data_IF_814116289818
#
_entry.id   IF_814116289818
#
_cell.length_a   1.000
_cell.length_b   1.000
_cell.length_c   1.000
_cell.angle_alpha   90.00
_cell.angle_beta   90.00
_cell.angle_gamma   90.00
#
_symmetry.space_group_name_H-M   'P 1'
#
loop_
_entity.id
_entity.type
_entity.pdbx_description
1 polymer ?
#
# COMPACT_ATOMS: atom_id res chain seq x y z
N UNK A 1 -4.22 17.45 -17.67
CA UNK A 1 -4.52 16.13 -17.30
C UNK A 1 -4.32 15.10 -18.32
N UNK A 2 -5.61 14.83 -19.56
CA UNK A 2 -5.41 13.84 -20.32
C UNK A 2 -4.73 14.02 -21.17
N UNK A 3 -4.45 15.66 -21.90
CA UNK A 3 -3.46 15.77 -23.04
C UNK A 3 -2.12 16.15 -22.36
N UNK A 4 -1.53 16.11 -21.23
CA UNK A 4 -0.47 15.78 -20.74
C UNK A 4 -0.38 14.10 -20.76
N UNK A 5 -0.98 13.29 -20.41
CA UNK A 5 -1.46 11.80 -20.09
C UNK A 5 -0.73 11.30 -21.41
N UNK A 6 -0.92 12.16 -22.66
CA UNK A 6 -1.24 11.30 -24.07
C UNK A 6 0.44 11.64 -24.40
N UNK A 7 0.97 12.94 -24.18
CA UNK A 7 2.20 13.01 -25.30
C UNK A 7 3.12 13.05 -24.07
N UNK A 8 2.94 11.64 -22.72
CA UNK A 8 3.92 11.63 -22.32
C UNK A 8 4.16 10.06 -22.56
N UNK A 9 3.14 9.39 -23.15
CA UNK A 9 2.97 7.94 -23.35
C UNK A 9 3.65 7.45 -24.64
N UNK A 10 4.30 8.92 -25.76
CA UNK A 10 4.66 8.94 -26.80
C UNK A 10 6.27 8.73 -26.61
N UNK A 11 6.61 8.96 -25.34
CA UNK A 11 8.18 8.96 -25.21
C UNK A 11 8.95 7.92 -24.96
N UNK A 12 7.66 7.11 -24.73
CA UNK A 12 8.25 5.48 -23.76
C UNK A 12 8.80 4.48 -24.98
N UNK A 13 9.66 4.57 -25.19
CA UNK A 13 10.37 2.90 -25.91
C UNK A 13 10.39 1.54 -25.54
N UNK A 14 9.71 0.76 -26.53
CA UNK A 14 9.18 -0.56 -26.63
C UNK A 14 9.96 -1.72 -25.50
N UNK A 15 11.11 -1.29 -25.32
CA UNK A 15 11.93 -2.62 -24.33
C UNK A 15 12.63 -2.14 -22.69
N UNK A 16 11.35 -1.34 -22.50
CA UNK A 16 11.39 -1.06 -21.09
C UNK A 16 10.36 -0.55 -20.35
N UNK A 17 9.20 -0.95 -20.74
CA UNK A 17 7.51 -0.44 -20.68
C UNK A 17 7.53 -0.52 -19.77
N UNK A 18 7.46 -1.71 -18.96
CA UNK A 18 7.05 -1.63 -17.40
C UNK A 18 7.55 -0.89 -16.11
N UNK A 19 9.07 -1.06 -16.65
CA UNK A 19 9.97 -0.15 -15.79
C UNK A 19 9.36 1.48 -15.85
N UNK A 20 9.06 1.81 -17.09
CA UNK A 20 9.20 3.41 -16.99
C UNK A 20 7.64 3.04 -16.33
N UNK A 21 6.70 2.69 -16.64
CA UNK A 21 4.97 2.50 -16.37
C UNK A 21 5.42 2.98 -14.70
N UNK A 22 6.15 1.58 -14.09
CA UNK A 22 6.28 1.66 -12.37
C UNK A 22 6.33 2.96 -11.74
N UNK A 23 8.03 3.45 -12.50
CA UNK A 23 8.60 4.66 -11.88
C UNK A 23 7.87 5.80 -12.53
N UNK A 24 6.98 5.52 -13.71
CA UNK A 24 6.01 6.86 -13.72
C UNK A 24 4.48 6.92 -12.97
N UNK A 25 3.93 5.83 -12.56
CA UNK A 25 3.07 5.49 -11.10
C UNK A 25 3.17 6.24 -10.08
N UNK A 26 4.83 5.64 -9.60
CA UNK A 26 4.89 6.04 -8.11
C UNK A 26 4.94 7.98 -8.21
N UNK A 27 5.57 8.25 -9.20
CA UNK A 27 5.87 9.74 -9.80
C UNK A 27 4.55 10.55 -9.68
N UNK A 28 3.61 9.83 -10.89
CA UNK A 28 2.42 10.70 -10.47
C UNK A 28 1.36 10.26 -9.49
N UNK A 29 1.68 8.88 -9.07
CA UNK A 29 0.74 8.89 -7.40
C UNK A 29 1.59 10.34 -6.37
N UNK A 30 2.54 10.00 -6.25
CA UNK A 30 3.31 11.10 -5.55
C UNK A 30 2.90 12.43 -5.92
N UNK A 31 3.52 12.74 -7.24
CA UNK A 31 2.71 13.74 -7.65
C UNK A 31 0.66 14.70 -6.90
N UNK A 32 -0.07 13.62 -7.66
CA UNK A 32 -1.75 13.42 -7.28
C UNK A 32 -1.71 13.51 -6.08
N UNK A 33 -1.13 12.71 -5.44
CA UNK A 33 -1.25 12.94 -3.57
C UNK A 33 -0.19 13.76 -2.53
N UNK A 34 0.47 14.39 -3.66
CA UNK A 34 1.11 15.47 -2.72
C UNK A 34 0.47 16.72 -2.13
N UNK A 35 0.33 17.27 -1.09
CA UNK A 35 -0.43 18.25 -0.44
C UNK A 35 -0.70 19.27 -1.34
N UNK A 36 0.33 19.73 -2.30
CA UNK A 36 -0.11 20.72 -2.81
C UNK A 36 -0.91 20.40 -4.09
N UNK A 37 -0.51 19.09 -4.82
CA UNK A 37 -1.90 18.65 -5.58
C UNK A 37 -3.32 18.83 -5.00
N UNK A 38 -3.09 17.85 -3.61
CA UNK A 38 -4.50 17.63 -2.79
C UNK A 38 -5.32 19.30 -2.41
N UNK A 39 -4.63 20.07 -2.12
CA UNK A 39 -4.80 21.40 -1.73
C UNK A 39 -5.18 22.07 -2.38
N UNK A 40 -4.62 22.45 -3.90
CA UNK A 40 -4.85 23.37 -5.14
C UNK A 40 -5.86 22.88 -5.34
N UNK A 41 -6.76 21.51 -5.59
CA UNK A 41 -7.72 20.37 -5.95
C UNK A 41 -8.93 20.58 -5.37
N UNK A 42 -8.45 20.90 -3.42
CA UNK A 42 -9.62 21.15 -2.46
C UNK A 42 -9.96 19.60 -2.37
N UNK A 43 -9.19 18.48 -2.72
CA UNK A 43 -9.43 17.24 -2.29
C UNK A 43 -9.48 16.53 -0.83
N UNK A 44 -9.25 17.83 0.19
CA UNK A 44 -8.83 17.96 1.45
C UNK A 44 -10.28 16.74 2.24
N UNK A 45 -11.39 16.85 1.96
CA UNK A 45 -12.66 16.53 2.34
C UNK A 45 -12.50 14.77 1.93
N UNK A 46 -12.21 14.83 0.24
CA UNK A 46 -12.65 13.28 0.20
C UNK A 46 -11.28 12.49 0.46
N UNK A 47 -10.15 13.03 0.53
CA UNK A 47 -9.50 12.24 1.37
C UNK A 47 -9.78 11.83 2.53
N UNK A 48 -10.17 12.97 3.75
CA UNK A 48 -10.50 13.35 5.27
C UNK A 48 -11.72 12.40 5.27
N UNK A 49 -12.45 12.13 4.27
CA UNK A 49 -14.05 11.97 5.04
C UNK A 49 -14.33 10.65 3.77
N UNK A 50 -14.33 9.59 4.48
CA UNK A 50 -14.46 8.44 3.84
C UNK A 50 -15.84 8.11 2.77
N UNK A 51 -17.04 9.08 3.70
CA UNK A 51 -18.34 8.72 3.34
C UNK A 51 -18.50 9.91 1.65
N UNK A 52 -17.66 10.87 1.43
CA UNK A 52 -17.43 11.48 0.18
C UNK A 52 -17.80 10.50 -0.90
N UNK A 53 -16.28 9.49 -0.68
CA UNK A 53 -15.81 9.08 -1.44
C UNK A 53 -16.85 7.98 -1.79
N UNK A 54 -16.89 7.39 -0.60
CA UNK A 54 -17.65 6.09 -0.85
C UNK A 54 -19.44 6.08 -1.28
N UNK A 55 -19.97 7.97 -1.35
CA UNK A 55 -21.36 7.99 -2.09
C UNK A 55 -21.26 8.01 -3.59
N UNK A 56 -19.90 7.93 -4.01
CA UNK A 56 -19.00 8.56 -5.74
C UNK A 56 -18.79 6.64 -5.88
N UNK A 57 -17.89 6.01 -5.16
CA UNK A 57 -17.52 5.06 -6.06
C UNK A 57 -18.12 3.42 -5.54
N UNK A 58 -19.08 3.60 -4.38
CA UNK A 58 -19.97 2.22 -4.34
C UNK A 58 -21.01 2.14 -5.41
N UNK A 59 -22.10 3.22 -6.13
CA UNK A 59 -22.86 3.04 -7.15
C UNK A 59 -22.11 2.67 -8.10
N UNK A 60 -20.94 3.72 -8.62
CA UNK A 60 -20.01 3.18 -9.87
C UNK A 60 -19.51 1.66 -10.05
N UNK A 61 -18.75 1.18 -8.64
CA UNK A 61 -18.75 0.25 -8.88
C UNK A 61 -19.19 -1.12 -8.71
N UNK A 62 -20.14 -0.72 -8.13
CA UNK A 62 -21.88 -1.82 -7.80
C UNK A 62 -22.79 -1.85 -9.11
N UNK A 63 -22.71 -0.48 -9.98
CA UNK A 63 -23.75 -0.61 -11.42
C UNK A 63 -23.82 -2.24 -12.09
N UNK A 64 -22.92 -2.59 -12.69
CA UNK A 64 -22.34 -3.41 -13.89
C UNK A 64 -21.51 -4.46 -13.55
N UNK A 65 -21.06 -5.70 -14.28
CA UNK A 65 -19.70 -6.13 -13.86
C UNK A 65 -18.95 -5.70 -14.76
N UNK A 66 -18.74 -4.92 -15.94
CA UNK A 66 -17.91 -4.41 -16.50
C UNK A 66 -17.55 -3.01 -15.87
N UNK A 67 -18.29 -2.02 -14.89
CA UNK A 67 -17.34 -1.13 -14.24
C UNK A 67 -16.75 -1.69 -12.71
N UNK A 68 -17.64 -3.24 -12.19
CA UNK A 68 -16.91 -3.44 -11.35
C UNK A 68 -15.66 -4.05 -11.69
N UNK A 69 -15.20 -4.55 -12.79
CA UNK A 69 -13.80 -4.90 -13.04
C UNK A 69 -13.12 -4.15 -13.28
N UNK A 70 -13.44 -2.80 -13.99
CA UNK A 70 -12.84 -1.63 -14.56
C UNK A 70 -11.92 -0.72 -12.83
N UNK A 71 -13.06 -0.79 -12.21
CA UNK A 71 -12.94 -0.52 -10.73
C UNK A 71 -11.60 -1.33 -10.12
N UNK A 72 -11.59 -2.80 -10.39
CA UNK A 72 -10.93 -3.63 -9.41
C UNK A 72 -9.33 -3.73 -10.21
N UNK A 73 -9.67 -3.17 -11.21
CA UNK A 73 -8.51 -2.63 -12.06
C UNK A 73 -7.37 -1.82 -11.66
N UNK A 74 -8.15 -1.08 -11.51
CA UNK A 74 -7.62 0.54 -10.84
C UNK A 74 -7.16 0.29 -9.57
N UNK A 75 -7.80 -0.39 -8.68
CA UNK A 75 -7.18 -1.09 -7.42
C UNK A 75 -5.88 -1.76 -7.36
N UNK A 76 -5.81 -2.78 -8.47
CA UNK A 76 -4.80 -3.52 -8.50
C UNK A 76 -3.50 -3.03 -8.97
N UNK A 77 -3.90 -1.87 -9.76
CA UNK A 77 -2.55 -0.93 -9.83
C UNK A 77 -1.70 -0.64 -8.72
N UNK A 78 -2.27 -0.26 -7.81
CA UNK A 78 -1.84 0.12 -6.08
C UNK A 78 -1.69 -1.14 -5.45
N UNK A 79 -2.16 -2.37 -5.70
CA UNK A 79 -2.04 -3.45 -4.92
C UNK A 79 -1.66 -4.81 -5.06
N UNK A 80 -1.21 -5.40 -6.66
CA UNK A 80 -0.90 -6.46 -6.70
C UNK A 80 -1.88 -6.61 -8.08
N UNK A 81 -0.92 -7.51 -9.06
CA UNK A 81 -1.85 -7.83 -10.75
C UNK A 81 -2.83 -8.34 -10.85
N UNK A 82 -2.74 -8.99 -9.92
CA UNK A 82 -4.20 -9.24 -9.51
C UNK A 82 -5.20 -10.03 -8.37
N UNK A 83 -5.86 -9.87 -8.01
CA UNK A 83 -6.67 -10.16 -6.54
C UNK A 83 -7.60 -11.66 -6.59
N UNK A 84 -7.87 -11.97 -5.26
CA UNK A 84 -8.10 -13.01 -4.67
C UNK A 84 -9.73 -12.85 -4.48
N UNK A 85 -10.13 -11.39 -4.55
CA UNK A 85 -11.32 -11.14 -3.87
C UNK A 85 -12.35 -11.56 -4.70
N UNK A 86 -13.12 -12.11 -4.21
CA UNK A 86 -14.71 -12.62 -4.90
C UNK A 86 -15.45 -12.08 -5.43
N UNK A 87 -16.02 -11.85 -5.99
CA UNK A 87 -17.21 -10.71 -6.68
C UNK A 87 -18.09 -10.51 -5.87
N UNK A 88 -19.00 -11.48 -4.59
CA UNK A 88 -19.37 -11.20 -3.95
C UNK A 88 -18.82 -10.75 -2.65
N UNK A 89 -17.67 -10.41 -2.68
CA UNK A 89 -17.09 -9.64 -1.15
C UNK A 89 -16.93 -8.42 -1.99
N UNK A 90 -16.42 -7.81 -3.61
CA UNK A 90 -16.29 -6.39 -4.09
C UNK A 90 -17.36 -5.30 -3.52
N UNK A 91 -18.93 -5.51 -3.13
CA UNK A 91 -19.73 -4.59 -2.77
C UNK A 91 -19.27 -3.99 -1.55
N UNK A 92 -19.28 -5.34 -0.57
CA UNK A 92 -18.50 -4.70 1.12
C UNK A 92 -17.39 -4.57 0.49
N UNK A 93 -16.51 -4.58 0.18
CA UNK A 93 -15.16 -4.14 -0.24
C UNK A 93 -15.12 -2.67 -0.62
N UNK A 94 -15.88 -2.10 -1.13
CA UNK A 94 -16.14 -0.89 -1.89
C UNK A 94 -17.22 0.62 -0.69
N UNK A 95 -17.83 -0.45 -0.01
CA UNK A 95 -18.41 -0.11 0.95
C UNK A 95 -18.17 0.42 2.26
N UNK A 96 -16.84 -0.31 2.22
CA UNK A 96 -15.83 0.12 3.76
C UNK A 96 -15.08 0.86 3.22
N UNK A 97 -14.09 0.18 1.88
CA UNK A 97 -12.87 1.77 2.12
C UNK A 97 -13.00 2.51 0.65
N UNK A 98 -12.65 3.67 0.77
CA UNK A 98 -11.72 3.82 1.47
C UNK A 98 -12.22 4.25 2.88
N UNK A 99 -11.34 4.49 4.07
CA UNK A 99 -12.39 4.36 5.69
C UNK A 99 -11.66 5.90 5.90
N UNK A 100 -11.18 6.83 5.07
CA UNK A 100 -10.80 8.24 4.87
C UNK A 100 -9.33 7.91 5.47
N UNK A 101 -8.46 9.31 5.32
CA UNK A 101 -7.36 9.54 5.73
C UNK A 101 -6.85 10.49 5.80
N UNK A 102 -5.69 11.07 6.34
CA UNK A 102 -5.25 12.71 6.54
C UNK A 102 -4.08 13.28 5.29
N UNK A 103 -4.13 13.78 4.80
CA UNK A 103 -3.11 14.97 4.10
C UNK A 103 -2.28 14.02 4.26
N UNK A 104 -1.58 14.52 5.60
CA UNK A 104 -0.07 14.18 6.32
C UNK A 104 0.36 13.17 6.67
N UNK A 105 -0.53 11.97 5.98
CA UNK A 105 -0.50 10.47 6.06
C UNK A 105 -0.08 10.20 4.58
N UNK A 106 -0.72 10.82 3.86
CA UNK A 106 -0.54 10.83 2.29
C UNK A 106 1.02 11.14 1.83
N UNK A 107 1.26 11.96 2.36
CA UNK A 107 2.67 12.72 2.03
C UNK A 107 3.21 11.50 3.10
N UNK A 108 3.11 11.58 4.26
CA UNK A 108 4.18 10.85 4.89
C UNK A 108 4.74 9.45 3.95
N UNK A 109 3.40 8.98 3.29
CA UNK A 109 3.44 7.41 2.47
C UNK A 109 4.35 7.54 1.51
N UNK A 110 4.48 8.69 0.78
CA UNK A 110 5.05 9.10 -0.37
C UNK A 110 6.33 8.90 0.14
N UNK A 111 7.15 9.58 1.23
CA UNK A 111 8.33 9.14 1.52
C UNK A 111 9.00 8.05 2.50
N UNK A 112 7.99 7.47 2.67
CA UNK A 112 8.02 5.99 3.00
C UNK A 112 8.25 5.26 1.74
N UNK A 113 7.33 5.58 0.62
CA UNK A 113 7.93 4.67 -1.03
C UNK A 113 9.24 5.00 -1.09
N UNK A 114 9.68 6.20 -1.06
CA UNK A 114 11.48 6.70 -1.18
C UNK A 114 12.57 6.22 -0.34
N UNK A 115 11.90 5.06 0.24
CA UNK A 115 12.71 4.21 1.34
C UNK A 115 12.88 4.68 2.45
N UNK A 116 12.58 5.83 2.93
CA UNK A 116 13.01 6.61 4.11
C UNK A 116 11.92 6.19 5.69
N UNK A 117 12.28 5.27 6.20
CA UNK A 117 11.10 4.71 7.05
C UNK A 117 11.71 5.07 8.28
N UNK A 118 10.86 6.92 8.27
CA UNK A 118 11.41 7.75 9.40
C UNK A 118 10.37 8.26 10.05
N UNK A 119 10.02 9.27 10.85
CA UNK A 119 8.65 9.98 11.31
C UNK A 119 8.41 10.95 10.68
N UNK A 120 7.61 11.66 10.35
CA UNK A 120 6.76 12.79 9.61
C UNK A 120 8.09 13.79 9.54
N UNK A 121 8.17 14.46 8.06
CA UNK A 121 8.71 15.50 7.73
C UNK A 121 7.97 16.91 7.74
N UNK A 122 8.24 18.02 8.97
CA UNK A 122 7.61 18.55 9.41
C UNK A 122 8.38 20.32 8.56
N UNK A 123 9.97 19.60 7.72
CA UNK A 123 10.94 20.43 7.36
C UNK A 123 11.36 21.87 8.62
N UNK A 124 11.08 22.70 8.18
CA UNK A 124 11.38 23.91 9.27
C UNK A 124 11.24 23.58 10.15
N UNK A 125 9.85 22.99 10.74
CA UNK A 125 9.52 23.11 11.88
C UNK A 125 9.69 21.56 12.63
N UNK A 126 10.74 20.85 12.12
CA UNK A 126 11.11 19.68 12.91
C UNK A 126 11.53 19.88 13.88
N UNK A 127 12.39 21.22 14.14
CA UNK A 127 12.68 21.53 15.54
C UNK A 127 11.99 21.44 16.55
N UNK A 128 10.80 22.37 16.41
CA UNK A 128 9.93 22.47 17.27
C UNK A 128 9.43 21.47 18.08
N UNK A 129 9.22 20.01 16.79
CA UNK A 129 8.34 18.72 16.98
C UNK A 129 9.73 17.81 18.28
N UNK A 130 10.71 17.83 17.45
CA UNK A 130 11.82 17.03 17.65
C UNK A 130 13.36 17.32 17.93
N UNK A 131 13.59 18.79 18.22
CA UNK A 131 14.43 19.17 18.69
C UNK A 131 15.77 18.79 17.73
N UNK A 132 15.34 18.84 16.66
CA UNK A 132 16.41 18.21 15.36
C UNK A 132 16.15 18.93 14.23
N UNK A 133 16.85 19.16 13.16
CA UNK A 133 16.41 19.76 11.79
C UNK A 133 16.41 18.63 10.97
N UNK A 134 16.40 17.66 11.55
CA UNK A 134 15.81 16.55 10.46
C UNK A 134 14.85 15.24 11.59
N UNK A 135 13.99 14.92 10.71
CA UNK A 135 13.03 14.25 11.13
C UNK A 135 13.96 12.45 12.02
N UNK A 136 13.59 12.11 12.63
CA UNK A 136 14.40 10.86 13.49
C UNK A 136 13.96 9.68 12.32
N UNK A 137 14.80 8.96 12.65
CA UNK A 137 14.64 7.56 12.00
C UNK A 137 14.12 6.69 12.92
N UNK A 138 13.00 5.69 12.24
CA UNK A 138 12.92 4.55 13.43
C UNK A 138 13.86 3.25 13.34
N UNK A 139 14.62 3.00 14.87
CA UNK A 139 14.76 2.45 15.15
C UNK A 139 14.58 0.76 15.33
N UNK A 140 14.70 -0.10 14.40
CA UNK A 140 14.04 -1.53 13.92
C UNK A 140 14.75 -2.37 15.23
N UNK A 141 15.82 -2.20 15.83
CA UNK A 141 16.73 -3.08 16.80
C UNK A 141 15.79 -2.55 18.54
N UNK A 142 14.96 -1.72 18.10
CA UNK A 142 14.13 -1.61 19.50
C UNK A 142 13.43 -2.50 19.40
N UNK A 143 12.55 -2.89 18.50
CA UNK A 143 11.25 -3.63 18.42
C UNK A 143 11.79 -4.70 18.98
N UNK A 144 11.67 -5.44 20.27
CA UNK A 144 11.93 -6.49 21.35
C UNK A 144 10.49 -7.72 21.21
N UNK A 145 9.63 -7.11 20.80
CA UNK A 145 8.25 -8.04 20.45
C UNK A 145 8.51 -9.20 19.79
N UNK A 146 8.26 -10.18 19.88
CA UNK A 146 7.80 -11.69 18.70
C UNK A 146 7.22 -11.22 17.30
N UNK A 147 8.01 -11.15 16.51
CA UNK A 147 7.38 -10.84 15.01
C UNK A 147 7.07 -12.04 14.29
N UNK A 148 5.98 -12.40 13.65
CA UNK A 148 5.98 -13.36 13.02
C UNK A 148 5.45 -12.55 11.34
N UNK A 149 6.32 -12.37 10.06
CA UNK A 149 5.72 -11.87 9.01
C UNK A 149 5.08 -13.09 7.93
N UNK A 150 4.09 -12.70 7.00
CA UNK A 150 3.38 -12.95 6.54
C UNK A 150 3.08 -12.13 4.99
N UNK A 151 4.27 -12.86 3.86
CA UNK A 151 4.02 -12.04 2.78
C UNK A 151 4.21 -12.49 1.17
N UNK A 152 3.42 -11.86 0.12
CA UNK A 152 3.30 -12.22 -1.01
C UNK A 152 4.35 -12.02 -1.56
N UNK A 153 4.69 -12.88 -3.12
CA UNK A 153 5.62 -11.94 -3.73
C UNK A 153 4.75 -11.05 -5.08
N UNK A 154 3.82 -10.92 -5.05
CA UNK A 154 2.91 -10.39 -5.84
C UNK A 154 2.05 -9.06 -4.52
N UNK A 155 2.29 -8.90 -3.73
CA UNK A 155 2.11 -7.59 -3.20
C UNK A 155 2.69 -6.61 -3.46
N UNK A 156 2.17 -5.58 -4.48
CA UNK A 156 2.79 -4.32 -4.68
C UNK A 156 3.53 -3.37 -3.85
N UNK A 157 2.51 -3.12 -2.73
CA UNK A 157 2.47 -2.43 -1.26
C UNK A 157 3.64 -2.94 -0.86
N UNK A 158 3.86 -4.12 -0.63
CA UNK A 158 4.71 -4.36 0.57
C UNK A 158 5.93 -5.33 0.02
N UNK A 159 6.53 -5.47 -1.57
CA UNK A 159 7.10 -5.89 -2.41
C UNK A 159 7.48 -5.00 -3.47
N UNK A 160 8.53 -4.01 -3.28
CA UNK A 160 9.02 -3.10 -4.43
C UNK A 160 9.95 -4.20 -5.25
N UNK A 161 8.58 -4.01 -6.62
CA UNK A 161 9.65 -4.62 -7.74
C UNK A 161 11.21 -4.05 -8.19
N UNK A 162 11.24 -2.80 -7.58
CA UNK A 162 12.45 -1.91 -8.41
C UNK A 162 13.44 -1.99 -7.42
N UNK A 163 13.06 -2.31 -6.10
CA UNK A 163 14.62 -2.31 -5.37
C UNK A 163 14.35 -4.50 -4.89
N UNK A 164 15.84 -5.13 -5.47
CA UNK A 164 15.68 -6.39 -4.89
C UNK A 164 15.87 -7.02 -4.10
N UNK A 165 14.97 -6.53 -3.14
CA UNK A 165 14.82 -6.72 -1.68
C UNK A 165 13.17 -6.63 -1.02
N UNK A 166 12.59 -7.39 -0.91
CA UNK A 166 10.98 -7.61 -0.54
C UNK A 166 11.21 -6.80 0.53
N UNK A 167 10.57 -5.87 1.05
CA UNK A 167 10.49 -5.04 2.34
C UNK A 167 10.17 -6.08 3.43
N UNK A 168 9.51 -6.66 3.41
CA UNK A 168 9.13 -7.69 4.83
C UNK A 168 10.61 -8.81 4.89
N UNK A 169 11.67 -8.83 3.93
CA UNK A 169 13.04 -9.45 4.23
C UNK A 169 13.82 -8.20 5.11
N UNK A 170 13.74 -7.56 4.40
CA UNK A 170 14.71 -5.89 4.39
C UNK A 170 14.20 -5.80 6.25
N UNK A 171 12.79 -5.66 6.45
CA UNK A 171 12.08 -5.80 7.66
C UNK A 171 12.96 -6.65 8.98
N UNK A 172 12.68 -7.94 8.42
CA UNK A 172 13.05 -9.56 9.10
C UNK A 172 14.70 -9.09 9.08
N UNK A 173 15.95 -8.83 8.41
CA UNK A 173 17.09 -8.40 8.49
C UNK A 173 17.28 -7.85 9.59
N UNK A 174 16.45 -6.53 9.62
CA UNK A 174 16.79 -5.07 10.84
C UNK A 174 16.24 -5.60 12.06
N UNK A 175 15.49 -5.97 12.65
CA UNK A 175 14.91 -6.34 13.53
C UNK A 175 15.88 -7.60 14.54
N UNK A 176 16.36 -7.51 16.22
CA UNK A 176 16.78 -7.62 16.75
C UNK A 176 16.61 -9.63 16.29
N UNK A 177 17.79 -10.39 16.73
CA UNK A 177 17.44 -11.81 16.58
C UNK A 177 16.26 -12.06 17.73
N UNK A 178 16.06 -11.87 18.87
CA UNK A 178 14.99 -12.27 19.81
C UNK A 178 14.07 -12.12 18.96
N UNK A 179 13.82 -10.85 18.35
CA UNK A 179 12.33 -10.07 17.96
C UNK A 179 11.69 -11.24 16.85
N UNK A 180 12.68 -12.19 16.06
CA UNK A 180 12.66 -13.02 14.61
C UNK A 180 11.72 -14.05 15.15
N UNK A 181 10.49 -13.92 15.06
CA UNK A 181 9.90 -15.26 15.48
C UNK A 181 9.50 -16.07 14.44
N UNK A 182 9.10 -16.11 13.31
CA UNK A 182 8.85 -16.38 11.49
C UNK A 182 8.85 -15.55 10.52
N UNK A 183 8.64 -16.58 9.38
CA UNK A 183 8.39 -15.49 8.58
C UNK A 183 7.87 -16.66 7.51
N UNK A 184 6.43 -16.13 6.57
CA UNK A 184 6.10 -17.09 5.92
C UNK A 184 5.87 -16.30 5.07
N UNK A 185 6.26 -17.13 3.46
CA UNK A 185 5.70 -16.54 2.22
C UNK A 185 4.49 -17.08 1.77
N UNK A 186 3.77 -16.33 0.80
CA UNK A 186 2.17 -16.83 0.43
C UNK A 186 2.94 -17.24 -1.16
N UNK A 187 2.71 -18.63 -1.60
CA UNK A 187 3.20 -18.85 -2.50
C UNK A 187 1.90 -19.28 -3.91
N UNK A 188 1.83 -17.59 -4.25
CA UNK A 188 0.10 -17.76 -5.17
C UNK A 188 0.34 -16.63 -5.52
N UNK A 189 0.42 -16.52 -7.24
CA UNK A 189 0.64 -15.37 -7.73
C UNK A 189 -0.72 -14.74 -8.12
N UNK A 190 -2.00 -14.98 -7.48
CA UNK A 190 -2.82 -14.08 -7.57
C UNK A 190 -2.81 -13.59 -6.13
N UNK A 191 -2.06 -13.94 -4.85
CA UNK A 191 -2.30 -13.18 -3.80
C UNK A 191 -1.61 -11.49 -3.60
N UNK A 192 -2.30 -11.12 -3.56
CA UNK A 192 -1.85 -9.71 -3.36
C UNK A 192 -1.98 -8.44 -2.48
N UNK A 193 -1.74 -7.81 -2.10
CA UNK A 193 -2.42 -6.60 -0.44
C UNK A 193 -3.57 -6.92 -0.08
N UNK A 194 -4.36 -6.90 -0.64
CA UNK A 194 -5.77 -6.86 -0.34
C UNK A 194 -6.20 -8.43 0.44
N UNK A 195 -5.47 -9.26 -0.36
CA UNK A 195 -5.95 -10.54 -0.36
C UNK A 195 -5.98 -11.10 1.27
N UNK A 196 -5.13 -10.61 2.12
CA UNK A 196 -4.62 -10.64 3.67
C UNK A 196 -5.42 -10.41 4.26
N UNK A 197 -6.65 -9.67 3.84
CA UNK A 197 -8.06 -9.24 4.62
C UNK A 197 -9.21 -9.90 3.70
N UNK A 198 -9.30 -10.07 2.50
CA UNK A 198 -10.22 -10.36 1.84
C UNK A 198 -10.74 -10.99 0.77
N UNK A 199 -9.13 -11.45 0.45
CA UNK A 199 -9.03 -12.92 -0.55
C UNK A 199 -10.44 -13.94 0.35
N UNK A 200 -10.72 -14.64 -0.48
CA UNK A 200 -11.52 -15.85 -0.73
C UNK A 200 -11.11 -16.94 -0.05
N UNK A 201 -9.65 -17.17 0.09
CA UNK A 201 -9.03 -17.92 0.36
C UNK A 201 -8.09 -17.20 1.65
N UNK A 202 -8.16 -16.25 2.12
CA UNK A 202 -7.39 -15.92 2.83
C UNK A 202 -7.49 -16.93 4.28
N UNK A 203 -8.66 -17.11 4.84
CA UNK A 203 -8.80 -18.15 6.14
C UNK A 203 -7.61 -19.25 5.98
N UNK A 204 -7.77 -19.99 4.62
CA UNK A 204 -6.59 -21.64 5.00
C UNK A 204 -5.73 -21.37 4.85
N UNK A 205 -5.10 -19.91 3.87
CA UNK A 205 -3.40 -19.23 3.55
C UNK A 205 -3.16 -18.80 4.83
N UNK A 206 -3.63 -18.17 5.16
CA UNK A 206 -3.12 -16.77 6.02
C UNK A 206 -3.80 -17.33 7.60
N UNK A 207 -5.23 -17.15 8.04
CA UNK A 207 -5.54 -17.05 9.01
C UNK A 207 -5.01 -18.59 9.61
N UNK A 208 -5.69 -19.63 9.07
CA UNK A 208 -5.53 -20.72 10.33
C UNK A 208 -4.05 -21.16 10.81
N UNK A 209 -3.13 -20.98 9.61
CA UNK A 209 -1.92 -21.64 9.93
C UNK A 209 -1.33 -20.17 11.15
N UNK A 210 -2.00 -18.76 10.89
CA UNK A 210 -1.05 -17.88 11.97
C UNK A 210 -1.90 -17.63 13.66
N UNK A 211 -3.41 -18.78 13.40
CA UNK A 211 -3.54 -19.11 14.99
C UNK A 211 -2.66 -20.21 15.28
N UNK A 212 -2.51 -21.64 14.44
CA UNK A 212 -1.45 -22.13 15.15
C UNK A 212 0.16 -21.89 15.03
N UNK A 213 0.75 -20.71 14.95
CA UNK A 213 1.51 -19.94 14.81
C UNK A 213 1.47 -19.57 16.80
N UNK A 214 0.33 -18.61 16.72
CA UNK A 214 -0.48 -18.14 17.79
C UNK A 214 -0.28 -19.37 19.23
N UNK A 215 -1.03 -20.34 19.02
CA UNK A 215 -1.47 -21.23 19.70
C UNK A 215 0.28 -21.56 19.86
N UNK A 216 0.84 -22.13 19.11
CA UNK A 216 2.42 -22.28 19.70
C UNK A 216 3.12 -21.45 20.57
N UNK A 217 3.12 -19.98 20.58
CA UNK A 217 3.46 -18.80 21.07
C UNK A 217 3.05 -18.78 22.60
N UNK A 218 1.61 -19.29 22.95
CA UNK A 218 1.22 -19.25 24.43
C UNK A 218 1.11 -20.21 25.46
N UNK A 219 1.29 -21.48 24.38
CA UNK A 219 2.17 -22.74 25.12
C UNK A 219 3.72 -22.73 26.23
#
# INVERSE_FOLDING_TARGET
>A
MLHELIALILDCNMEYTIYCIDMFEQKLLYRVFSSDSVRRLKLERIVSQAEELQRLVVPVCTESPALMQFCMQWYNLFYGPKTELGPESIPVYFNQLPGGTSIKILNHAADLVLGNFRKYDYGPLNYKYYGSPKSPIYDLKKVHVPVYLVYSAQDWATTEAVSLQLDARNLWRHLPEESRYGMRKINMDTFNHIDFVFGRRARKIVYDPLVEVLNKAIE
#
